data_IF_067611271341
#
_entry.id   IF_067611271341
#
_cell.length_a   1.000
_cell.length_b   1.000
_cell.length_c   1.000
_cell.angle_alpha   90.00
_cell.angle_beta   90.00
_cell.angle_gamma   90.00
#
_symmetry.space_group_name_H-M   'P 1'
#
loop_
_entity.id
_entity.type
_entity.pdbx_description
1 polymer ?
#
# COMPACT_ATOMS: atom_id res chain seq x y z
N UNK A 1 -10.78 -5.40 -0.93
CA UNK A 1 -9.97 -5.06 -2.00
C UNK A 1 -9.69 -3.52 -2.10
N UNK A 2 -9.12 -2.72 -1.48
CA UNK A 2 -8.68 -0.98 -1.73
C UNK A 2 -7.79 -1.31 -3.19
N UNK A 3 -7.91 0.04 -3.56
CA UNK A 3 -7.03 0.20 -4.67
C UNK A 3 -6.21 1.98 -4.57
N UNK A 4 -4.96 1.99 -5.37
CA UNK A 4 -4.60 3.42 -5.07
C UNK A 4 -3.53 3.80 -5.64
N UNK A 5 -3.86 4.34 -7.49
CA UNK A 5 -2.94 4.65 -8.45
C UNK A 5 -3.08 3.24 -8.76
N UNK A 6 -1.32 2.68 -8.74
CA UNK A 6 -1.02 1.47 -9.31
C UNK A 6 -0.68 0.26 -8.22
N UNK A 7 -1.12 0.13 -6.94
CA UNK A 7 -1.11 -0.47 -5.69
C UNK A 7 -2.25 -1.16 -5.73
N UNK A 8 -2.59 -2.35 -5.70
CA UNK A 8 -3.86 -2.93 -5.49
C UNK A 8 -3.72 -3.68 -3.99
N UNK A 9 -4.08 -3.61 -2.51
CA UNK A 9 -4.25 -3.95 -1.58
C UNK A 9 -5.78 -4.79 -1.13
N UNK A 10 -5.29 -6.31 -0.95
CA UNK A 10 -5.85 -7.26 -0.90
C UNK A 10 -5.95 -7.59 1.09
N UNK A 11 -6.92 -7.18 2.15
CA UNK A 11 -6.91 -7.68 3.04
C UNK A 11 -7.97 -8.58 3.24
N UNK A 12 -7.95 -9.82 3.77
CA UNK A 12 -8.89 -9.88 4.83
C UNK A 12 -8.36 -11.34 5.98
N UNK A 13 -9.53 -11.42 6.61
CA UNK A 13 -9.20 -12.59 8.29
C UNK A 13 -8.88 -13.48 8.13
N UNK A 14 -9.11 -14.21 7.18
CA UNK A 14 -9.12 -15.90 6.58
C UNK A 14 -8.18 -16.10 5.19
N UNK A 15 -7.05 -17.28 5.49
CA UNK A 15 -6.31 -16.49 4.20
C UNK A 15 -6.88 -17.87 3.14
N UNK A 16 -7.97 -18.83 3.68
CA UNK A 16 -8.46 -19.21 2.09
C UNK A 16 -9.24 -18.50 1.62
N UNK A 17 -10.30 -17.43 1.74
CA UNK A 17 -10.85 -16.27 1.48
C UNK A 17 -9.45 -15.19 0.56
N UNK A 18 -8.65 -15.14 1.57
CA UNK A 18 -7.65 -14.01 0.46
C UNK A 18 -7.02 -14.46 -0.29
N UNK A 19 -6.72 -16.07 -0.02
CA UNK A 19 -6.05 -16.68 -1.96
C UNK A 19 -7.52 -16.74 -2.72
N UNK A 20 -8.79 -16.84 -2.52
CA UNK A 20 -9.53 -16.70 -3.17
C UNK A 20 -9.93 -15.67 -4.19
N UNK A 21 -9.40 -14.17 -3.24
CA UNK A 21 -9.39 -13.08 -3.75
C UNK A 21 -7.91 -12.98 -4.74
N UNK A 22 -6.95 -13.08 -3.77
CA UNK A 22 -5.47 -12.98 -5.01
C UNK A 22 -5.82 -13.72 -6.71
N UNK A 23 -6.68 -15.33 -6.56
CA UNK A 23 -6.64 -15.58 -7.61
C UNK A 23 -7.73 -15.16 -8.85
N UNK A 24 -8.60 -14.62 -8.14
CA UNK A 24 -10.03 -13.73 -8.68
C UNK A 24 -9.12 -12.59 -8.91
N UNK A 25 -8.29 -11.30 -8.33
CA UNK A 25 -7.42 -10.25 -9.10
C UNK A 25 -6.67 -10.78 -10.29
N UNK A 26 -5.73 -11.45 -10.17
CA UNK A 26 -4.88 -11.69 -10.98
C UNK A 26 -5.59 -12.13 -11.92
N UNK A 27 -6.32 -13.21 -12.15
CA UNK A 27 -7.48 -13.30 -13.91
C UNK A 27 -7.94 -12.45 -14.22
N UNK A 28 -8.11 -11.30 -13.91
CA UNK A 28 -8.46 -10.15 -13.87
C UNK A 28 -7.82 -9.28 -14.68
N UNK A 29 -6.51 -9.07 -14.20
CA UNK A 29 -5.42 -8.58 -14.68
C UNK A 29 -4.65 -9.01 -16.07
N UNK A 30 -4.81 -11.03 -15.95
CA UNK A 30 -4.74 -10.99 -17.09
C UNK A 30 -5.41 -11.11 -18.37
N UNK A 31 -6.81 -10.68 -18.18
CA UNK A 31 -7.72 -10.69 -19.33
C UNK A 31 -7.69 -9.32 -19.64
N UNK A 32 -7.42 -8.18 -19.27
CA UNK A 32 -6.64 -7.04 -19.51
C UNK A 32 -5.58 -6.30 -19.43
N UNK A 33 -4.45 -7.58 -19.80
CA UNK A 33 -3.46 -7.63 -20.21
C UNK A 33 -2.80 -6.49 -19.18
N UNK A 34 -2.73 -6.59 -17.87
CA UNK A 34 -2.03 -5.55 -16.84
C UNK A 34 -1.21 -6.53 -16.19
N UNK A 35 0.31 -5.87 -16.21
CA UNK A 35 1.55 -6.94 -15.30
C UNK A 35 1.40 -6.36 -14.31
N UNK A 36 1.94 -6.94 -13.21
CA UNK A 36 2.40 -7.00 -11.94
C UNK A 36 3.87 -7.29 -11.89
N UNK A 37 5.06 -6.40 -10.96
CA UNK A 37 6.01 -6.05 -10.69
C UNK A 37 6.54 -7.33 -9.34
N UNK A 38 6.77 -8.75 -9.69
CA UNK A 38 7.09 -9.56 -8.58
C UNK A 38 7.77 -9.04 -7.56
N UNK A 39 8.85 -8.49 -8.13
CA UNK A 39 9.62 -7.59 -7.16
C UNK A 39 9.20 -6.62 -6.09
N UNK A 40 8.14 -6.02 -6.61
CA UNK A 40 7.90 -4.79 -5.85
C UNK A 40 5.93 -5.70 -5.00
N UNK A 41 5.74 -7.17 -5.54
CA UNK A 41 4.88 -7.42 -5.00
C UNK A 41 4.92 -7.74 -3.30
N UNK A 42 3.84 -7.91 -2.65
CA UNK A 42 3.84 -8.48 -0.74
C UNK A 42 2.49 -9.11 -0.92
N UNK A 43 2.94 -10.81 -0.90
CA UNK A 43 2.11 -11.67 -0.93
C UNK A 43 1.80 -12.46 0.53
N UNK A 44 0.28 -12.36 1.40
CA UNK A 44 0.24 -13.08 2.29
C UNK A 44 1.11 -12.80 4.09
N UNK A 45 1.75 -11.32 3.45
CA UNK A 45 2.47 -11.01 4.85
C UNK A 45 0.97 -10.59 5.63
N UNK A 46 1.32 -10.34 6.83
CA UNK A 46 0.46 -10.06 8.75
C UNK A 46 1.21 -8.93 8.42
N UNK A 47 2.07 -8.31 8.27
CA UNK A 47 2.78 -6.86 8.24
C UNK A 47 3.19 -6.04 7.04
N UNK A 48 2.65 -4.87 6.66
CA UNK A 48 3.30 -4.66 5.07
C UNK A 48 3.45 -3.08 5.31
N UNK A 49 4.49 -2.76 4.38
CA UNK A 49 4.91 -1.29 4.70
C UNK A 49 3.90 -0.86 2.96
N UNK A 50 3.00 0.26 3.37
CA UNK A 50 2.39 0.38 2.39
C UNK A 50 1.74 2.23 2.37
N UNK A 51 2.32 2.98 1.62
CA UNK A 51 1.89 4.30 1.09
C UNK A 51 2.85 5.24 2.73
N UNK A 52 3.54 4.59 2.66
CA UNK A 52 4.49 5.13 4.22
C UNK A 52 4.04 4.69 5.34
N UNK A 53 2.83 3.67 5.34
CA UNK A 53 2.62 3.42 6.70
C UNK A 53 2.99 2.21 6.86
N UNK A 54 3.22 1.65 8.61
CA UNK A 54 3.08 0.05 8.43
C UNK A 54 1.64 -0.37 8.73
N UNK A 55 1.15 -1.30 8.24
CA UNK A 55 0.04 -1.70 8.42
C UNK A 55 -0.11 -3.58 8.81
N UNK A 56 -0.70 -3.65 9.47
CA UNK A 56 -1.59 -4.76 10.15
C UNK A 56 -2.61 -5.13 10.43
N UNK A 57 -3.16 -6.69 10.98
CA UNK A 57 -4.39 -7.29 11.34
C UNK A 57 -5.10 -5.81 12.68
N UNK A 58 -3.74 -5.35 13.06
CA UNK A 58 -4.58 -4.65 14.11
C UNK A 58 -4.65 -3.10 13.70
N UNK A 59 -3.70 -2.50 12.80
CA UNK A 59 -4.19 -0.96 12.46
C UNK A 59 -2.95 -0.82 11.50
N UNK A 60 -2.86 0.88 11.99
CA UNK A 60 -1.85 1.47 10.82
C UNK A 60 -1.04 2.46 11.91
N UNK A 61 0.17 2.20 11.43
CA UNK A 61 1.26 2.95 11.96
C UNK A 61 2.36 4.15 11.37
N UNK A 62 2.17 5.26 11.69
CA UNK A 62 3.53 5.74 10.88
C UNK A 62 4.51 5.54 11.12
N UNK A 63 5.36 5.66 9.78
CA UNK A 63 7.26 5.54 9.62
C UNK A 63 7.95 6.20 10.32
N UNK A 64 9.30 5.85 11.38
CA UNK A 64 9.66 7.29 11.34
C UNK A 64 10.55 8.15 10.57
N UNK A 65 10.39 7.24 9.01
CA UNK A 65 11.28 8.08 8.11
C UNK A 65 10.45 8.82 7.45
N UNK A 66 9.16 9.18 7.61
CA UNK A 66 8.30 9.83 6.95
C UNK A 66 8.19 11.52 8.14
N UNK A 67 7.87 10.55 9.46
CA UNK A 67 8.34 11.77 10.40
C UNK A 67 9.88 12.52 10.61
N UNK A 68 10.86 11.78 10.10
CA UNK A 68 11.43 12.38 10.06
C UNK A 68 11.76 13.01 9.00
N UNK A 69 11.37 12.93 7.86
CA UNK A 69 11.01 14.05 6.68
C UNK A 69 10.36 15.36 6.80
N UNK A 70 9.41 14.80 7.20
CA UNK A 70 8.37 16.08 7.87
C UNK A 70 9.34 17.05 8.59
N UNK A 71 9.91 16.63 9.70
CA UNK A 71 10.66 17.02 11.04
C UNK A 71 12.02 18.16 10.45
N UNK A 72 12.22 17.80 8.99
CA UNK A 72 13.22 18.27 7.76
C UNK A 72 13.26 19.46 7.12
N UNK A 73 11.63 19.21 6.81
CA UNK A 73 10.67 19.96 5.93
C UNK A 73 11.22 21.85 6.80
N UNK A 74 11.78 22.07 6.19
CA UNK A 74 11.75 24.09 6.06
C UNK A 74 9.83 24.37 6.36
N UNK A 75 9.95 25.21 7.05
CA UNK A 75 7.85 25.82 6.83
C UNK A 75 8.77 26.77 5.86
N UNK A 76 7.46 27.03 4.91
CA UNK A 76 7.54 28.01 3.75
C UNK A 76 7.36 29.42 4.60
N UNK A 77 8.37 29.71 3.73
CA UNK A 77 8.78 31.27 3.86
C UNK A 77 7.12 32.47 3.91
N UNK A 78 6.21 32.19 2.70
CA UNK A 78 5.01 32.74 1.82
C UNK A 78 4.25 31.47 1.48
N UNK A 79 2.87 32.36 1.46
CA UNK A 79 1.66 31.65 1.36
C UNK A 79 2.03 31.11 0.14
N UNK A 80 2.51 31.25 -0.81
CA UNK A 80 2.37 30.52 -2.43
C UNK A 80 3.08 28.87 -2.18
N UNK A 81 4.08 28.70 -0.69
CA UNK A 81 4.52 27.67 -0.99
C UNK A 81 3.75 26.57 0.05
N UNK A 82 3.02 26.84 0.64
CA UNK A 82 2.07 25.80 1.29
C UNK A 82 0.72 25.58 0.51
N UNK A 83 0.24 25.80 -0.44
CA UNK A 83 -1.08 25.07 -1.45
C UNK A 83 0.27 24.69 -2.08
#
# INVERSE_FOLDING_TARGET
VYVYIDDIIIVNKNIEEYLKYVKTILNILDKVYIYILIEKSFIAYLLVRLLSYIVNGEGVAKIDDRITIFKKLKFPNTFETLE
#
